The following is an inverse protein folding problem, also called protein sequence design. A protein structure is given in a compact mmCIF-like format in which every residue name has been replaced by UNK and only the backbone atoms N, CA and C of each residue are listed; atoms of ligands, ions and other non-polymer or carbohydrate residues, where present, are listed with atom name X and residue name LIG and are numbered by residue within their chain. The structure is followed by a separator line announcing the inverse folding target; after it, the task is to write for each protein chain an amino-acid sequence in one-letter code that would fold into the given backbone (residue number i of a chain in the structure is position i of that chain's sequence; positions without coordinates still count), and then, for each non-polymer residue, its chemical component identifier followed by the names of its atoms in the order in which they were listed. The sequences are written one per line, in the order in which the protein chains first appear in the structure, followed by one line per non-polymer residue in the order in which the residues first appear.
data_IF_460423576219
#
_entry.id   IF_460423576219
#
_cell.length_a   1.000
_cell.length_b   1.000
_cell.length_c   1.000
_cell.angle_alpha   90.00
_cell.angle_beta   90.00
_cell.angle_gamma   90.00
#
_symmetry.space_group_name_H-M   'P 1'
#
loop_
_entity.id
_entity.type
_entity.pdbx_description
1 polymer ?
#
# COMPACT_ATOMS: atom_id res chain seq x y z
N UNK A 1 10.45 -6.78 2.53
CA UNK A 1 11.38 -5.14 2.35
C UNK A 1 10.56 -4.15 1.85
N UNK A 2 10.27 -3.88 0.52
CA UNK A 2 9.80 -2.71 0.07
C UNK A 2 8.43 -2.41 0.51
N UNK A 3 7.59 -3.20 0.71
CA UNK A 3 6.08 -2.69 1.42
C UNK A 3 6.39 -2.08 2.51
N UNK A 4 7.19 -2.99 3.67
CA UNK A 4 7.39 -2.10 5.14
C UNK A 4 8.14 -1.29 4.91
N UNK A 5 9.20 -1.43 4.41
CA UNK A 5 10.02 0.41 3.99
C UNK A 5 9.07 1.11 3.56
N UNK A 6 8.08 0.95 2.58
CA UNK A 6 7.20 2.08 2.22
C UNK A 6 6.41 2.66 3.55
N UNK A 7 5.67 1.66 3.95
CA UNK A 7 5.50 2.35 5.04
C UNK A 7 5.94 2.93 6.42
N UNK A 8 6.59 2.44 6.89
CA UNK A 8 7.81 2.83 7.91
C UNK A 8 7.15 2.48 8.84
N UNK A 9 6.40 1.41 8.95
CA UNK A 9 5.69 0.55 10.06
C UNK A 9 5.14 -1.33 9.52
N UNK A 10 5.07 -1.61 10.76
CA UNK A 10 4.09 -2.96 10.07
C UNK A 10 3.04 -2.69 9.71
N UNK A 11 2.39 -2.86 8.18
CA UNK A 11 1.07 -2.49 7.47
C UNK A 11 0.15 -3.80 8.22
N UNK A 12 -0.94 -3.29 8.33
CA UNK A 12 -2.46 -4.77 8.27
C UNK A 12 -3.09 -4.81 7.28
N UNK A 13 -3.45 -6.21 6.89
CA UNK A 13 -4.27 -6.51 5.98
C UNK A 13 -5.52 -5.07 5.58
N UNK A 14 -5.19 -4.82 3.99
CA UNK A 14 -6.21 -3.99 3.37
C UNK A 14 -5.46 -2.11 3.25
N UNK A 15 -4.08 -2.24 4.27
CA UNK A 15 -3.25 -1.10 3.65
C UNK A 15 -2.67 -1.33 2.40
N UNK A 16 -2.47 -0.03 1.78
CA UNK A 16 -2.26 0.14 0.23
C UNK A 16 -1.55 1.26 0.08
N UNK A 17 -0.67 1.04 -0.94
CA UNK A 17 -0.15 2.50 -1.62
C UNK A 17 -0.04 2.28 -3.39
N UNK A 18 0.04 3.70 -3.69
CA UNK A 18 0.07 3.59 -4.75
C UNK A 18 1.72 3.89 -5.82
N UNK A 19 2.28 3.58 -6.37
CA UNK A 19 3.96 3.63 -6.77
C UNK A 19 3.75 3.41 -8.59
N UNK A 20 4.53 4.48 -9.23
CA UNK A 20 4.53 3.97 -10.67
C UNK A 20 3.38 3.69 -11.72
N UNK A 21 2.14 3.86 -10.86
CA UNK A 21 1.03 4.14 -11.96
C UNK A 21 0.09 2.35 -11.05
N UNK A 22 0.96 2.01 -9.93
CA UNK A 22 0.09 0.16 -9.49
C UNK A 22 -0.06 0.74 -7.78
N UNK A 23 -1.12 -0.22 -7.76
CA UNK A 23 -1.25 0.00 -6.29
C UNK A 23 -1.11 -1.34 -6.04
N UNK A 24 -0.42 -1.31 -4.65
CA UNK A 24 -0.08 -2.66 -4.14
C UNK A 24 -0.77 -2.30 -2.86
N UNK A 25 -1.37 -3.77 -2.84
CA UNK A 25 -2.60 -3.82 -1.41
C UNK A 25 -2.23 -5.20 -0.17
N UNK A 26 -1.81 -4.55 1.07
CA UNK A 26 -1.58 -6.10 1.52
C UNK A 26 -2.24 -7.05 2.20
N UNK A 27 -2.53 -8.04 1.46
CA UNK A 27 -3.82 -8.84 1.47
C UNK A 27 -3.98 -10.25 2.74
N UNK A 28 -2.36 -10.64 2.89
CA UNK A 28 -2.57 -11.25 4.31
C UNK A 28 -0.61 -10.76 4.53
N UNK A 29 -0.38 -11.07 5.93
CA UNK A 29 0.71 -10.42 6.85
C UNK A 29 1.23 -12.31 7.91
N UNK A 30 1.90 -12.27 7.43
CA UNK A 30 2.55 -13.71 8.59
C UNK A 30 3.26 -12.85 9.74
N UNK A 31 3.06 -12.65 10.80
CA UNK A 31 3.43 -12.18 12.02
C UNK A 31 3.68 -10.72 11.97
N UNK A 32 4.97 -10.41 11.20
CA UNK A 32 5.90 -9.28 10.88
C UNK A 32 6.33 -9.21 9.24
N UNK A 33 5.65 -9.99 8.62
CA UNK A 33 6.07 -10.37 7.38
C UNK A 33 4.83 -10.27 6.35
N UNK A 34 4.88 -9.28 5.20
CA UNK A 34 4.19 -9.16 4.25
C UNK A 34 3.92 -10.77 3.54
N UNK A 35 3.11 -11.19 3.71
CA UNK A 35 3.22 -12.99 2.90
C UNK A 35 2.68 -12.54 1.49
N UNK A 36 1.52 -11.85 1.18
CA UNK A 36 0.56 -11.64 0.14
C UNK A 36 0.31 -10.08 0.31
N UNK A 37 0.49 -9.89 -1.39
CA UNK A 37 0.18 -8.42 -1.92
C UNK A 37 -0.52 -8.62 -2.84
N UNK A 38 -1.59 -8.22 -3.37
CA UNK A 38 -2.63 -7.54 -4.55
C UNK A 38 -1.86 -6.49 -5.16
N UNK A 39 -1.66 -7.01 -6.35
CA UNK A 39 -0.94 -5.38 -7.51
C UNK A 39 -2.17 -4.99 -8.50
N UNK A 40 -2.43 -3.74 -8.40
CA UNK A 40 -3.18 -4.17 -8.94
C UNK A 40 -2.98 -2.45 -10.02
N UNK A 41 -3.62 -2.14 -11.18
CA UNK A 41 -3.46 -0.92 -11.84
C UNK A 41 -4.22 0.33 -10.74
N UNK A 42 -3.45 1.27 -10.49
CA UNK A 42 -3.58 1.87 -9.40
C UNK A 42 -4.52 2.82 -10.21
N UNK A 43 -5.74 3.62 -9.81
CA UNK A 43 -7.29 4.36 -10.30
C UNK A 43 -6.16 5.72 -10.82
N UNK A 44 -6.90 5.71 -12.22
CA UNK A 44 -6.48 7.29 -12.42
C UNK A 44 -6.38 8.19 -11.65
N UNK A 45 -5.51 8.88 -11.30
CA UNK A 45 -5.18 10.27 -10.43
C UNK A 45 -6.09 11.34 -11.11
N UNK A 46 -7.85 10.91 -10.40
CA UNK A 46 -8.67 12.07 -10.57
C UNK A 46 -7.91 12.90 -9.25
N UNK A 47 -7.56 14.21 -9.90
CA UNK A 47 -6.86 15.16 -9.03
C UNK A 47 -7.50 15.08 -7.60
N UNK A 48 -7.85 14.00 -6.33
CA UNK A 48 -8.29 14.62 -5.20
C UNK A 48 -7.02 15.57 -4.67
N UNK A 49 -7.13 16.77 -4.41
CA UNK A 49 -6.23 17.15 -3.00
C UNK A 49 -6.17 15.97 -1.98
N UNK A 50 -5.61 16.47 -1.05
CA UNK A 50 -5.45 16.23 0.62
C UNK A 50 -5.80 14.77 0.99
N UNK A 51 -4.67 14.17 0.75
CA UNK A 51 -4.06 13.18 1.71
C UNK A 51 -2.81 13.58 2.65
N UNK A 52 -3.22 14.48 3.01
CA UNK A 52 -1.92 15.77 4.31
C UNK A 52 -2.57 16.17 4.96
N UNK A 53 -3.50 15.41 5.86
CA UNK A 53 -3.17 15.50 7.64
C UNK A 53 -4.31 14.33 8.25
N UNK A 54 -3.43 14.30 9.17
CA UNK A 54 -2.91 14.02 10.40
C UNK A 54 -1.86 13.69 11.43
#
# INVERSE_FOLDING_TARGET
GFVVTHFGRIPLAGDYFDWSGWRFEVVDMDRRRVDKVLVSKAPPVAATAEQASA
#
